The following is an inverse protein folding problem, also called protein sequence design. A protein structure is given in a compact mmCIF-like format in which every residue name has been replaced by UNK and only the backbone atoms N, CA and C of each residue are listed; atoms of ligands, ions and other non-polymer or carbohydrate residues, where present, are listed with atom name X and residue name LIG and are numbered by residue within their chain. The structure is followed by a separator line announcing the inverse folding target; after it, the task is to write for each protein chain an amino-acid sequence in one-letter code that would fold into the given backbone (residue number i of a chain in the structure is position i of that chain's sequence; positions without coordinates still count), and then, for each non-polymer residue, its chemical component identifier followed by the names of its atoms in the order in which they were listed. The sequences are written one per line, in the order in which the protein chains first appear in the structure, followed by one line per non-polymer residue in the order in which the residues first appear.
data_IF_163200032499
#
_entry.id   IF_163200032499
#
_cell.length_a   1.000
_cell.length_b   1.000
_cell.length_c   1.000
_cell.angle_alpha   90.00
_cell.angle_beta   90.00
_cell.angle_gamma   90.00
#
_symmetry.space_group_name_H-M   'P 1'
#
loop_
_entity.id
_entity.type
_entity.pdbx_description
1 polymer ?
#
# COMPACT_ATOMS: atom_id res chain seq x y z
N UNK A 1 6.32 3.61 20.61
CA UNK A 1 6.88 4.28 19.37
C UNK A 1 5.92 4.15 18.12
N UNK A 2 5.58 5.40 17.72
CA UNK A 2 4.38 5.28 16.42
C UNK A 2 5.68 6.10 15.60
N UNK A 3 5.78 5.36 14.73
CA UNK A 3 6.69 5.85 13.13
C UNK A 3 5.38 6.86 12.78
N UNK A 4 5.89 7.87 12.70
CA UNK A 4 5.31 9.31 11.90
C UNK A 4 5.62 8.70 10.06
N UNK A 5 4.87 7.86 9.61
CA UNK A 5 4.89 7.56 7.83
C UNK A 5 4.31 8.90 7.72
N UNK A 6 5.00 9.47 6.73
CA UNK A 6 4.26 10.61 6.10
C UNK A 6 2.66 10.19 5.74
N UNK A 7 1.67 10.01 5.65
CA UNK A 7 0.13 9.48 5.39
C UNK A 7 0.35 10.00 4.04
N UNK A 8 0.25 8.88 3.26
CA UNK A 8 -0.08 8.59 2.00
C UNK A 8 -1.26 7.94 1.89
N UNK A 9 -2.02 8.21 0.81
CA UNK A 9 -3.60 7.36 0.69
C UNK A 9 -3.04 6.11 0.75
N UNK A 10 -2.12 5.52 0.21
CA UNK A 10 -1.92 3.92 0.49
C UNK A 10 -1.23 3.70 1.82
N UNK A 11 -0.53 4.72 2.62
CA UNK A 11 -0.70 3.72 3.82
C UNK A 11 -1.84 4.42 4.79
N UNK A 12 -2.79 4.79 4.67
CA UNK A 12 -4.27 5.36 5.20
C UNK A 12 -4.99 3.52 4.69
N UNK A 13 -4.56 3.19 3.51
CA UNK A 13 -5.38 1.88 3.12
C UNK A 13 -4.62 0.37 3.87
N UNK A 14 -3.47 0.75 3.81
CA UNK A 14 -2.91 -0.29 4.63
C UNK A 14 -3.27 -0.26 6.29
N UNK A 15 -2.73 0.91 6.92
CA UNK A 15 -3.57 1.27 8.23
C UNK A 15 -5.10 0.80 8.46
N UNK A 16 -6.26 1.18 7.53
CA UNK A 16 -7.57 0.59 7.77
C UNK A 16 -7.58 -0.83 7.41
N UNK A 17 -6.47 -2.04 6.89
CA UNK A 17 -6.26 -3.43 6.71
C UNK A 17 -6.14 -3.58 7.59
N UNK A 18 -5.27 -3.30 8.03
CA UNK A 18 -4.71 -3.70 9.52
C UNK A 18 -5.85 -3.79 10.39
N UNK A 19 -6.21 -2.80 10.74
CA UNK A 19 -7.29 -2.60 11.80
C UNK A 19 -8.31 -3.37 11.39
N UNK A 20 -8.66 -4.16 10.35
CA UNK A 20 -9.96 -4.28 9.73
C UNK A 20 -9.52 -5.59 10.24
N UNK A 21 -8.62 -6.29 9.92
CA UNK A 21 -8.16 -7.78 9.97
C UNK A 21 -7.61 -7.97 11.44
N UNK A 22 -7.22 -7.23 12.35
CA UNK A 22 -6.46 -7.36 13.69
C UNK A 22 -5.13 -7.74 13.32
N UNK A 23 -4.71 -7.32 12.43
CA UNK A 23 -3.00 -8.13 12.39
C UNK A 23 -2.40 -7.22 11.58
N UNK A 24 -1.17 -7.23 11.54
CA UNK A 24 0.14 -6.24 10.89
C UNK A 24 0.40 -6.73 9.14
N UNK A 25 0.12 -5.50 8.44
CA UNK A 25 0.38 -5.96 6.92
C UNK A 25 1.73 -6.50 6.74
N UNK A 26 1.72 -7.25 6.30
CA UNK A 26 3.51 -8.33 6.19
C UNK A 26 3.37 -8.61 4.78
N UNK A 27 3.78 -7.52 3.83
CA UNK A 27 3.57 -8.12 2.38
C UNK A 27 4.89 -9.05 2.10
N UNK A 28 4.17 -9.87 1.43
CA UNK A 28 5.26 -11.21 1.02
C UNK A 28 6.05 -11.21 -0.44
N UNK A 29 6.74 -12.10 -0.65
CA UNK A 29 7.10 -12.39 -2.14
C UNK A 29 5.69 -12.64 -2.92
N UNK A 30 4.66 -13.08 -2.83
CA UNK A 30 3.57 -13.35 -4.21
C UNK A 30 2.94 -11.72 -3.71
N UNK A 31 2.76 -11.24 -2.52
CA UNK A 31 2.40 -10.10 -2.79
C UNK A 31 2.67 -9.12 -4.12
N UNK A 32 3.98 -8.97 -3.71
CA UNK A 32 4.93 -8.15 -4.89
C UNK A 32 4.93 -8.78 -6.21
N UNK A 33 5.18 -9.76 -6.53
CA UNK A 33 4.51 -10.15 -7.52
C UNK A 33 3.32 -10.33 -8.29
N UNK A 34 2.32 -10.61 -7.53
CA UNK A 34 1.29 -10.08 -8.20
C UNK A 34 1.10 -8.28 -7.81
N UNK A 35 1.53 -7.25 -7.44
CA UNK A 35 0.95 -6.06 -7.50
C UNK A 35 2.71 -5.48 -8.85
N UNK A 36 3.19 -6.03 -9.09
CA UNK A 36 3.64 -5.74 -10.02
C UNK A 36 5.07 -4.85 -9.62
N UNK A 37 5.41 -4.94 -8.66
CA UNK A 37 6.51 -4.09 -7.82
C UNK A 37 7.47 -4.30 -6.75
N UNK A 38 8.62 -4.25 -6.84
CA UNK A 38 9.68 -4.90 -5.94
C UNK A 38 9.43 -3.91 -4.37
N UNK A 39 10.11 -5.00 -3.40
CA UNK A 39 10.02 -4.53 -2.17
C UNK A 39 10.34 -3.08 -1.76
N UNK A 40 11.30 -2.44 -2.17
CA UNK A 40 12.13 -1.21 -2.08
C UNK A 40 11.32 0.09 -2.74
N UNK A 41 10.61 0.27 -4.32
CA UNK A 41 9.81 0.57 -4.91
C UNK A 41 8.03 0.82 -4.01
N UNK A 42 7.31 -0.72 -3.20
CA UNK A 42 6.01 -0.63 -2.40
C UNK A 42 6.53 0.41 -1.49
N UNK A 43 7.44 0.63 -0.66
CA UNK A 43 7.72 1.13 0.64
C UNK A 43 8.16 2.77 0.41
N UNK A 44 8.71 3.26 -0.68
CA UNK A 44 9.10 4.37 -1.40
C UNK A 44 7.50 4.88 -1.27
N UNK A 45 6.66 4.64 -2.06
CA UNK A 45 5.59 4.94 -2.41
C UNK A 45 4.43 5.04 -0.95
N UNK A 46 4.99 3.87 0.00
CA UNK A 46 3.85 4.22 1.34
C UNK A 46 4.58 5.02 1.96
N UNK A 47 5.76 6.19 1.68
CA UNK A 47 6.68 6.79 2.55
C UNK A 47 6.21 7.99 1.73
N UNK A 48 5.91 7.90 0.84
CA UNK A 48 5.16 9.45 -0.09
C UNK A 48 6.67 9.85 -0.95
N UNK A 49 7.87 8.81 -0.91
CA UNK A 49 9.27 9.78 -1.42
C UNK A 49 9.09 8.96 -2.94
N UNK A 50 7.61 8.41 -2.90
CA UNK A 50 7.71 8.28 -4.78
C UNK A 50 6.01 8.61 -5.31
N UNK A 51 5.78 8.82 -6.31
CA UNK A 51 4.08 9.22 -6.86
C UNK A 51 4.17 7.38 -6.98
N UNK A 52 2.56 7.49 -6.64
CA UNK A 52 2.17 5.69 -7.04
C UNK A 52 1.73 6.34 -8.57
N UNK A 53 2.08 5.37 -9.32
CA UNK A 53 1.52 5.16 -10.69
C UNK A 53 0.07 4.69 -11.09
N UNK A 54 0.01 5.18 -12.08
CA UNK A 54 -2.30 4.70 -12.15
C UNK A 54 -2.05 3.10 -12.16
N UNK A 55 -1.24 2.59 -12.88
CA UNK A 55 -1.01 0.89 -13.16
C UNK A 55 -0.92 0.16 -11.75
N UNK A 56 -0.17 0.77 -10.92
CA UNK A 56 -0.32 0.11 -9.98
C UNK A 56 -1.09 0.60 -8.20
N UNK A 57 -1.58 1.31 -8.93
CA UNK A 57 -2.73 1.92 -7.52
C UNK A 57 -4.21 0.84 -8.14
N UNK A 58 -4.12 0.67 -9.67
CA UNK A 58 -5.23 -0.41 -10.21
C UNK A 58 -4.60 -1.55 -9.36
N UNK A 59 -3.50 -2.23 -9.46
CA UNK A 59 -3.06 -3.53 -8.83
C UNK A 59 -3.64 -3.69 -7.27
N UNK A 60 -3.25 -2.65 -6.70
CA UNK A 60 -3.22 -2.23 -4.94
C UNK A 60 -4.60 -1.61 -4.88
N UNK A 61 -5.94 -1.07 -5.50
CA UNK A 61 -7.28 -1.20 -5.65
C UNK A 61 -7.68 -3.22 -5.67
N UNK A 62 -7.68 -3.41 -6.18
CA UNK A 62 -7.80 -4.78 -6.34
C UNK A 62 -7.37 -5.83 -5.42
N UNK A 63 -6.01 -5.46 -4.66
CA UNK A 63 -5.48 -6.23 -3.92
C UNK A 63 -6.46 -5.72 -2.48
N UNK A 64 -6.35 -4.66 -2.40
CA UNK A 64 -6.78 -4.53 -0.68
C UNK A 64 -8.86 -4.28 -0.75
N UNK A 65 -8.83 -4.47 -1.92
CA UNK A 65 -10.57 -4.42 -2.36
C UNK A 65 -11.07 -2.93 -1.66
N UNK A 66 -10.06 -1.76 -2.44
CA UNK A 66 -10.71 -0.71 -1.65
C UNK A 66 -10.92 0.35 -3.67
N UNK A 67 -11.60 1.21 -3.14
CA UNK A 67 -12.11 2.31 -4.78
C UNK A 67 -10.71 2.85 -4.90
N UNK A 68 -10.35 2.81 -6.21
CA UNK A 68 -9.13 3.11 -6.79
C UNK A 68 -8.64 4.75 -6.45
N UNK A 69 -10.44 5.71 -6.28
CA UNK A 69 -10.18 6.93 -5.43
C UNK A 69 -9.59 7.11 -3.79
N UNK A 70 -9.46 6.09 -3.56
CA UNK A 70 -9.19 5.95 -2.02
C UNK A 70 -7.23 5.71 -1.98
N UNK A 71 -6.76 5.58 -2.89
CA UNK A 71 -5.51 5.68 -3.46
C UNK A 71 -4.77 6.71 -4.17
N UNK A 72 -5.44 7.74 -4.75
CA UNK A 72 -5.21 8.96 -5.45
C UNK A 72 -5.18 10.38 -4.51
#
# INVERSE_FOLDING_TARGET
METLISQTPLSQVIINFENKNLTKFTPDKRFYTHIGINRIRFWQIVRGQKPLLATEARTLSEYFKVPLTDLI
#
